data_IF_417457160470
#
_entry.id   IF_417457160470
#
_cell.length_a   1.000
_cell.length_b   1.000
_cell.length_c   1.000
_cell.angle_alpha   90.00
_cell.angle_beta   90.00
_cell.angle_gamma   90.00
#
_symmetry.space_group_name_H-M   'P 1'
#
loop_
_entity.id
_entity.type
_entity.pdbx_description
1 polymer ?
#
# COMPACT_ATOMS: atom_id res chain seq x y z
N UNK A 1 40.53 -14.06 -26.72
CA UNK A 1 39.63 -14.65 -26.35
C UNK A 1 38.63 -13.55 -25.71
N UNK A 2 38.76 -12.45 -25.67
CA UNK A 2 38.17 -11.24 -24.99
C UNK A 2 37.28 -10.40 -26.53
N UNK A 3 37.54 -10.86 -27.77
CA UNK A 3 37.17 -10.41 -28.60
C UNK A 3 35.57 -10.84 -29.36
N UNK A 4 35.96 -12.01 -29.56
CA UNK A 4 34.77 -13.19 -29.40
C UNK A 4 33.34 -12.98 -28.52
N UNK A 5 34.21 -12.75 -27.18
CA UNK A 5 32.88 -12.34 -26.07
C UNK A 5 32.33 -11.34 -26.11
N UNK A 6 32.85 -9.92 -27.08
CA UNK A 6 32.23 -8.24 -27.08
C UNK A 6 31.15 -8.75 -28.19
N UNK A 7 31.53 -9.62 -29.19
CA UNK A 7 30.51 -10.08 -30.56
C UNK A 7 29.32 -10.66 -30.10
N UNK A 8 29.84 -11.47 -28.80
CA UNK A 8 28.69 -12.54 -28.64
C UNK A 8 27.56 -11.75 -27.40
N UNK A 9 28.19 -10.53 -26.70
CA UNK A 9 27.40 -9.73 -25.99
C UNK A 9 26.52 -8.80 -26.79
N UNK A 10 27.74 -8.12 -27.51
CA UNK A 10 26.62 -6.80 -28.50
C UNK A 10 25.83 -7.70 -29.94
N UNK A 11 26.10 -8.67 -30.13
CA UNK A 11 24.66 -8.87 -30.40
C UNK A 11 23.54 -9.98 -29.86
N UNK A 12 24.21 -10.64 -28.72
CA UNK A 12 22.81 -11.04 -27.73
C UNK A 12 22.32 -9.76 -27.09
N UNK A 13 22.83 -8.87 -26.72
CA UNK A 13 21.96 -7.32 -26.20
C UNK A 13 20.91 -6.97 -27.32
N UNK A 14 21.80 -6.79 -28.89
CA UNK A 14 21.13 -6.03 -29.58
C UNK A 14 19.97 -7.31 -30.31
N UNK A 15 19.88 -8.42 -30.18
CA UNK A 15 18.60 -9.23 -30.36
C UNK A 15 17.73 -9.13 -28.97
N UNK A 16 18.34 -8.88 -27.49
CA UNK A 16 17.48 -8.76 -26.18
C UNK A 16 16.29 -7.41 -26.69
N UNK A 17 17.14 -6.22 -26.99
CA UNK A 17 16.53 -4.76 -27.26
C UNK A 17 15.69 -5.06 -28.58
N UNK A 18 15.68 -5.64 -29.59
CA UNK A 18 15.31 -6.17 -31.11
C UNK A 18 13.67 -6.61 -30.57
N UNK A 19 13.81 -7.43 -29.72
CA UNK A 19 12.65 -8.45 -29.17
C UNK A 19 12.12 -7.47 -28.35
N UNK A 20 12.50 -6.68 -27.70
CA UNK A 20 12.30 -6.03 -26.31
C UNK A 20 11.26 -4.60 -27.46
N UNK A 21 11.69 -4.08 -28.70
CA UNK A 21 11.59 -3.08 -29.45
C UNK A 21 10.14 -4.28 -29.88
N UNK A 22 9.98 -5.25 -30.20
CA UNK A 22 8.34 -6.11 -31.09
C UNK A 22 7.93 -5.57 -30.16
N UNK A 23 7.41 -5.86 -28.97
CA UNK A 23 6.72 -5.74 -27.75
C UNK A 23 5.61 -4.53 -27.96
N UNK A 24 4.38 -4.86 -28.34
CA UNK A 24 3.36 -3.79 -28.52
C UNK A 24 3.40 -2.74 -27.03
N UNK A 25 3.92 -3.25 -25.94
CA UNK A 25 4.10 -3.05 -24.58
C UNK A 25 5.01 -2.31 -24.27
N UNK A 26 6.09 -1.98 -24.99
CA UNK A 26 7.38 -1.63 -24.66
C UNK A 26 7.51 -0.19 -24.23
N UNK A 27 7.93 0.16 -23.31
CA UNK A 27 7.93 1.51 -23.02
C UNK A 27 8.72 2.60 -23.47
N UNK A 28 9.00 2.36 -24.72
CA UNK A 28 9.37 3.08 -26.08
C UNK A 28 7.99 3.29 -26.47
N UNK A 29 7.53 2.46 -26.57
CA UNK A 29 5.89 3.55 -27.59
C UNK A 29 4.72 3.79 -26.23
N UNK A 30 5.49 3.79 -25.23
CA UNK A 30 4.40 4.55 -24.40
C UNK A 30 4.22 5.79 -24.41
N UNK A 31 2.88 6.42 -25.20
CA UNK A 31 2.35 7.73 -25.76
C UNK A 31 1.49 8.29 -24.73
N UNK A 32 0.69 9.17 -25.09
CA UNK A 32 -0.26 10.04 -24.22
C UNK A 32 -1.54 8.89 -23.70
N UNK A 33 -1.65 8.15 -24.90
CA UNK A 33 -3.08 7.30 -25.14
C UNK A 33 -2.68 5.45 -24.82
N UNK A 34 -1.11 5.67 -23.49
CA UNK A 34 -1.29 3.73 -23.32
C UNK A 34 -2.04 3.06 -22.83
N UNK A 35 -3.29 3.63 -22.27
CA UNK A 35 -4.69 2.78 -21.49
C UNK A 35 -6.07 3.66 -23.14
N UNK A 36 -6.43 2.93 -23.60
CA UNK A 36 -7.72 2.92 -24.19
C UNK A 36 -8.93 3.16 -23.62
N UNK A 37 -10.36 3.79 -23.32
CA UNK A 37 -11.18 4.13 -22.45
C UNK A 37 -11.78 2.91 -21.93
N UNK A 38 -11.92 1.68 -22.97
CA UNK A 38 -12.24 0.26 -22.43
C UNK A 38 -11.09 -0.64 -22.09
N UNK A 39 -10.19 -0.18 -21.38
CA UNK A 39 -9.50 -0.92 -19.88
C UNK A 39 -10.28 -0.50 -18.83
N UNK A 40 -11.34 -0.55 -18.29
CA UNK A 40 -11.84 -0.85 -17.01
C UNK A 40 -10.65 -2.00 -16.68
N UNK A 41 -9.55 -1.45 -16.04
CA UNK A 41 -8.74 -3.19 -15.47
C UNK A 41 -9.75 -3.51 -14.74
N UNK A 42 -9.93 -5.27 -15.52
CA UNK A 42 -10.96 -6.06 -14.65
C UNK A 42 -9.36 -6.87 -14.54
N UNK A 43 -9.33 -6.65 -13.02
CA UNK A 43 -8.67 -7.78 -12.20
C UNK A 43 -9.31 -9.30 -13.17
N UNK A 44 -7.82 -9.60 -13.36
CA UNK A 44 -8.39 -11.44 -13.66
C UNK A 44 -9.18 -11.76 -12.98
N UNK A 45 -9.53 -13.17 -13.04
CA UNK A 45 -10.53 -14.22 -12.25
C UNK A 45 -8.96 -15.06 -11.48
N UNK A 46 -7.63 -14.31 -11.79
CA UNK A 46 -6.44 -15.04 -10.95
C UNK A 46 -6.24 -13.91 -9.91
N UNK A 47 -6.72 -12.87 -10.29
CA UNK A 47 -6.45 -11.58 -9.20
C UNK A 47 -4.98 -10.98 -9.72
N UNK A 48 -4.83 -11.08 -11.10
CA UNK A 48 -3.66 -10.17 -11.95
C UNK A 48 -4.05 -9.15 -12.49
N UNK A 49 -3.51 -8.04 -12.28
CA UNK A 49 -3.82 -6.71 -13.40
C UNK A 49 -2.92 -5.62 -13.68
N UNK A 50 -3.49 -5.07 -15.06
CA UNK A 50 -2.33 -4.32 -15.59
C UNK A 50 -2.76 -3.22 -14.43
N UNK A 51 -1.65 -2.95 -13.34
CA UNK A 51 -2.31 -1.80 -12.59
C UNK A 51 -1.50 -0.65 -13.28
N UNK A 52 -0.33 -0.55 -13.98
CA UNK A 52 0.14 0.72 -14.93
C UNK A 52 -1.00 1.33 -15.47
N UNK A 53 -1.65 0.14 -16.68
CA UNK A 53 -2.77 0.80 -17.70
C UNK A 53 -3.92 1.09 -16.57
N UNK A 54 -4.08 0.92 -15.27
CA UNK A 54 -5.15 1.71 -14.40
C UNK A 54 -5.24 2.68 -14.33
N UNK A 55 -3.87 3.15 -13.50
CA UNK A 55 -3.46 4.52 -13.61
C UNK A 55 -3.01 5.37 -14.45
N UNK A 56 -2.48 4.78 -15.40
CA UNK A 56 -1.87 5.69 -16.75
C UNK A 56 -2.89 6.72 -16.68
N UNK A 57 -3.76 6.55 -17.13
CA UNK A 57 -4.88 7.91 -17.18
C UNK A 57 -4.65 9.04 -16.71
N UNK A 58 -4.93 8.66 -14.92
CA UNK A 58 -4.71 10.05 -14.10
C UNK A 58 -3.65 10.46 -13.56
N UNK A 59 -2.49 9.12 -13.60
CA UNK A 59 -0.94 9.53 -13.38
C UNK A 59 0.28 9.47 -13.87
N UNK A 60 0.38 9.06 -15.42
CA UNK A 60 0.41 9.02 -16.58
C UNK A 60 1.62 10.34 -16.57
N UNK A 61 2.92 10.57 -16.70
CA UNK A 61 3.46 11.80 -16.61
C UNK A 61 3.01 12.16 -18.19
N UNK A 62 3.01 11.87 -19.02
CA UNK A 62 2.93 12.76 -21.10
C UNK A 62 1.03 13.01 -20.59
N UNK A 63 0.35 12.15 -19.91
CA UNK A 63 -0.87 13.42 -19.54
C UNK A 63 -1.44 14.17 -18.74
N UNK A 64 -0.17 14.52 -17.87
CA UNK A 64 -0.43 15.39 -16.81
C UNK A 64 0.63 16.48 -17.92
N UNK A 65 1.75 16.14 -18.41
CA UNK A 65 2.28 17.01 -18.76
C UNK A 65 1.60 17.94 -20.06
N UNK A 66 0.96 16.96 -21.19
CA UNK A 66 0.30 17.49 -22.23
C UNK A 66 -0.73 17.57 -22.11
N UNK A 67 -1.99 17.13 -21.41
CA UNK A 67 -3.15 17.16 -21.42
C UNK A 67 -4.12 17.96 -19.88
N UNK A 68 -2.93 18.16 -19.14
CA UNK A 68 -3.39 19.17 -18.04
C UNK A 68 -4.35 17.73 -16.71
N UNK A 69 -4.11 16.78 -17.13
CA UNK A 69 -5.01 15.58 -16.77
C UNK A 69 -4.10 14.88 -15.33
N UNK A 70 -4.60 15.23 -14.23
CA UNK A 70 -3.74 15.34 -12.88
C UNK A 70 -4.30 13.42 -12.21
N UNK A 71 -3.10 13.31 -11.19
CA UNK A 71 -3.69 12.58 -9.68
C UNK A 71 -5.00 13.04 -9.17
N UNK A 72 -5.16 14.44 -9.33
CA UNK A 72 -6.18 15.25 -8.59
C UNK A 72 -7.57 14.74 -8.93
N UNK A 73 -7.62 14.62 -10.43
CA UNK A 73 -9.14 13.77 -10.95
C UNK A 73 -9.44 12.59 -10.54
N UNK A 74 -8.55 11.75 -10.10
CA UNK A 74 -8.59 10.37 -9.54
C UNK A 74 -9.61 10.07 -8.87
N UNK A 75 -10.50 8.93 -8.97
CA UNK A 75 -11.70 9.28 -7.86
C UNK A 75 -11.02 8.86 -6.51
N UNK A 76 -10.08 7.94 -6.19
CA UNK A 76 -9.17 7.78 -4.84
C UNK A 76 -8.75 9.12 -4.13
N UNK A 77 -8.17 9.94 -5.00
CA UNK A 77 -7.93 11.59 -5.10
C UNK A 77 -9.13 12.33 -3.92
N UNK A 78 -10.20 12.37 -4.91
CA UNK A 78 -10.99 12.64 -5.09
C UNK A 78 -11.75 11.96 -3.44
N UNK A 79 -11.40 10.87 -3.50
CA UNK A 79 -12.20 10.11 -1.96
C UNK A 79 -11.49 10.75 -0.45
N UNK A 80 -9.87 11.22 -1.34
CA UNK A 80 -9.08 11.48 -0.12
C UNK A 80 -9.51 12.92 0.01
N UNK A 81 -10.24 13.56 -0.29
CA UNK A 81 -10.57 15.01 -0.71
C UNK A 81 -11.23 15.13 0.19
N UNK A 82 -12.56 14.13 0.21
CA UNK A 82 -13.72 13.98 0.88
C UNK A 82 -13.37 13.45 2.08
N UNK A 83 -12.62 12.67 2.11
CA UNK A 83 -11.90 12.11 3.68
C UNK A 83 -11.48 13.12 4.71
N UNK A 84 -10.97 14.44 4.49
CA UNK A 84 -10.86 15.61 5.43
C UNK A 84 -11.85 15.99 6.00
N UNK A 85 -12.85 15.70 5.84
CA UNK A 85 -14.29 15.65 7.00
C UNK A 85 -14.34 15.03 7.90
N UNK A 86 -13.35 13.91 8.13
CA UNK A 86 -13.32 12.91 9.14
C UNK A 86 -11.71 12.98 9.72
N UNK A 87 -11.90 12.79 11.38
CA UNK A 87 -10.65 12.73 12.09
C UNK A 87 -9.82 10.75 11.64
N UNK A 88 -10.99 10.22 11.49
CA UNK A 88 -10.58 8.70 10.94
C UNK A 88 -11.39 8.07 9.89
N UNK A 89 -10.43 7.53 9.00
CA UNK A 89 -11.64 6.74 7.97
C UNK A 89 -10.69 5.47 7.95
N UNK A 90 -11.09 4.59 7.10
CA UNK A 90 -11.01 3.29 6.84
C UNK A 90 -11.00 3.17 4.90
N UNK A 91 -10.07 2.74 4.72
CA UNK A 91 -9.44 1.93 3.00
C UNK A 91 -9.13 0.96 3.24
N UNK A 92 -8.91 0.15 2.27
CA UNK A 92 -8.24 -0.64 1.27
C UNK A 92 -7.00 -0.12 0.32
N UNK A 93 -7.69 1.42 -0.10
CA UNK A 93 -6.64 2.07 -1.27
C UNK A 93 -6.26 3.21 -0.75
N UNK A 94 -4.68 2.94 0.27
CA UNK A 94 -4.24 4.01 0.80
C UNK A 94 -3.65 5.51 0.07
N UNK A 95 -2.81 4.62 -1.16
CA UNK A 95 -1.97 5.51 -2.05
C UNK A 95 -2.64 6.91 -2.02
N UNK A 96 -3.26 6.97 -3.16
CA UNK A 96 -3.80 8.43 -3.24
C UNK A 96 -4.85 9.29 -2.14
N UNK A 97 -5.69 8.03 -2.10
CA UNK A 97 -6.53 8.67 -0.54
C UNK A 97 -5.75 9.17 0.48
N UNK A 98 -4.89 8.62 1.01
CA UNK A 98 -4.17 9.10 1.95
C UNK A 98 -3.08 10.22 2.03
N UNK A 99 -2.34 10.53 0.59
CA UNK A 99 -2.10 11.61 -0.13
C UNK A 99 -3.30 12.61 -0.44
N UNK A 100 -4.22 12.77 -0.83
CA UNK A 100 -5.33 13.60 -0.24
C UNK A 100 -6.03 14.03 0.63
N UNK A 101 -6.01 12.97 1.57
CA UNK A 101 -6.24 13.21 2.82
C UNK A 101 -5.41 14.17 3.63
N UNK A 102 -4.68 13.75 3.51
CA UNK A 102 -3.59 15.03 4.39
C UNK A 102 -2.83 14.58 5.60
N UNK A 103 -2.21 15.37 6.30
CA UNK A 103 -1.71 14.81 7.70
C UNK A 103 -2.74 14.69 8.53
N UNK A 104 -3.90 15.75 8.66
CA UNK A 104 -4.47 15.37 10.03
C UNK A 104 -5.49 13.97 9.77
N UNK A 105 -5.83 13.03 8.96
CA UNK A 105 -6.48 12.35 8.74
C UNK A 105 -5.96 11.16 9.30
N UNK A 106 -6.11 10.64 10.36
CA UNK A 106 -5.87 8.65 10.39
C UNK A 106 -6.82 7.84 9.15
N UNK A 107 -5.66 7.07 8.34
CA UNK A 107 -6.30 6.56 7.95
C UNK A 107 -5.76 5.16 8.10
N UNK A 108 -6.91 3.85 8.53
CA UNK A 108 -7.13 2.65 9.03
C UNK A 108 -6.84 2.10 7.62
N UNK A 109 -5.65 1.19 7.09
CA UNK A 109 -5.14 0.63 6.02
C UNK A 109 -5.67 -0.95 6.47
N UNK A 110 -6.75 -1.16 5.97
CA UNK A 110 -7.69 -2.73 5.67
C UNK A 110 -6.25 -3.43 5.43
N UNK A 111 -5.71 -3.56 4.64
CA UNK A 111 -4.96 -4.41 4.14
C UNK A 111 -3.57 -4.21 4.72
N UNK A 112 -3.29 -3.55 5.81
CA UNK A 112 -2.55 -3.50 6.43
C UNK A 112 -0.87 -3.27 5.54
N UNK A 113 -1.21 -2.77 4.95
CA UNK A 113 0.27 -2.15 4.39
C UNK A 113 1.19 -0.88 5.06
N UNK A 114 0.74 -0.33 5.67
CA UNK A 114 1.05 1.35 6.49
C UNK A 114 0.33 1.16 7.66
N UNK A 115 -0.33 0.14 8.28
CA UNK A 115 -1.29 0.35 9.39
C UNK A 115 -0.20 -0.98 10.60
N UNK A 116 0.40 0.36 11.74
CA UNK A 116 1.31 -0.28 12.24
C UNK A 116 0.46 -1.73 13.39
N UNK A 117 -0.68 -1.09 13.45
CA UNK A 117 -0.96 -2.37 14.64
C UNK A 117 -1.49 -3.36 13.86
N UNK A 118 -2.38 -3.19 12.90
CA UNK A 118 -3.07 -4.35 12.06
C UNK A 118 -1.80 -5.11 11.12
N UNK A 119 -0.48 -4.34 10.98
CA UNK A 119 0.07 -5.35 10.02
C UNK A 119 1.37 -6.55 10.97
N UNK A 120 0.43 -6.48 12.62
CA UNK A 120 1.57 -7.37 13.51
C UNK A 120 0.02 -8.31 13.55
N UNK A 121 -1.45 -8.43 12.74
CA UNK A 121 -2.79 -9.57 13.17
C UNK A 121 -2.48 -10.31 12.41
N UNK A 122 -3.25 -11.68 12.28
CA UNK A 122 -3.18 -12.22 11.59
C UNK A 122 -3.91 -12.00 10.51
N UNK A 123 -3.76 -12.01 8.95
CA UNK A 123 -4.28 -11.85 7.68
C UNK A 123 -5.52 -12.82 8.11
N UNK A 124 -6.71 -12.29 7.28
CA UNK A 124 -8.16 -13.24 7.29
C UNK A 124 -7.54 -14.14 6.30
N UNK A 125 -8.73 -15.26 6.51
CA UNK A 125 -8.39 -16.48 5.63
C UNK A 125 -9.65 -17.18 5.13
N UNK A 126 -10.73 -16.10 5.67
CA UNK A 126 -12.07 -16.77 4.92
C UNK A 126 -12.55 -15.22 3.33
N UNK A 127 -11.07 -15.00 3.09
CA UNK A 127 -11.30 -13.93 1.77
C UNK A 127 -10.11 -15.12 1.16
N UNK A 128 -10.70 -14.79 -0.27
CA UNK A 128 -9.51 -14.93 -1.73
C UNK A 128 -8.31 -14.13 -1.64
N UNK A 129 -7.25 -14.63 -1.26
CA UNK A 129 -6.16 -14.45 -1.27
C UNK A 129 -6.08 -13.72 -2.52
N UNK A 130 -5.48 -12.08 -2.46
CA UNK A 130 -4.35 -11.44 -3.47
C UNK A 130 -3.41 -11.00 -2.88
N UNK A 131 -1.98 -11.11 -3.89
CA UNK A 131 -0.69 -10.74 -3.50
C UNK A 131 -1.11 -8.99 -3.06
N UNK A 132 -0.68 -8.69 -1.97
CA UNK A 132 -0.70 -7.33 -1.95
C UNK A 132 -2.13 -7.12 -0.82
N UNK A 133 -2.95 -7.57 -0.96
CA UNK A 133 -4.50 -7.36 -0.65
C UNK A 133 -4.59 -7.94 0.90
N UNK A 134 -4.11 -8.48 1.61
CA UNK A 134 -3.81 -9.43 2.89
C UNK A 134 -4.95 -8.35 3.80
N UNK A 135 -6.17 -8.41 3.68
CA UNK A 135 -7.18 -8.03 5.05
C UNK A 135 -6.70 -8.45 5.95
N UNK A 136 -7.23 -7.61 7.22
CA UNK A 136 -7.36 -7.54 8.58
C UNK A 136 -8.53 -7.22 9.01
N UNK A 137 -9.09 -8.02 10.33
CA UNK A 137 -10.07 -7.82 11.01
C UNK A 137 -9.45 -6.29 12.17
N UNK A 138 -10.26 -5.55 12.07
CA UNK A 138 -10.23 -3.97 12.62
C UNK A 138 -10.56 -4.56 13.82
N UNK A 139 -9.55 -4.67 14.31
CA UNK A 139 -10.37 -4.52 16.21
C UNK A 139 -11.12 -3.58 16.72
N UNK A 140 -11.86 -4.23 17.67
CA UNK A 140 -13.07 -3.53 18.54
C UNK A 140 -13.00 -2.48 19.65
N UNK A 141 -12.99 -1.06 18.93
CA UNK A 141 -12.00 -0.03 19.54
C UNK A 141 -10.95 0.42 19.35
N UNK A 142 -10.72 0.24 17.80
CA UNK A 142 -9.42 0.65 17.66
C UNK A 142 -9.54 1.98 16.65
N UNK A 143 -11.22 2.14 16.30
CA UNK A 143 -11.02 3.50 15.48
C UNK A 143 -11.55 4.51 16.66
N UNK A 144 -12.36 4.14 17.80
CA UNK A 144 -12.13 5.04 18.74
C UNK A 144 -10.50 5.63 19.72
N UNK A 145 -10.04 5.01 19.42
CA UNK A 145 -8.73 4.75 20.48
C UNK A 145 -8.30 6.01 19.07
N UNK A 146 -8.44 6.01 18.04
CA UNK A 146 -7.51 6.75 17.55
C UNK A 146 -8.46 7.90 16.79
N UNK A 147 -9.22 8.05 17.52
CA UNK A 147 -10.33 9.92 17.60
C UNK A 147 -10.15 10.20 19.07
N UNK A 148 -9.71 9.70 19.85
CA UNK A 148 -9.61 9.81 21.41
C UNK A 148 -8.23 9.98 21.98
N UNK A 149 -7.42 9.42 20.70
CA UNK A 149 -5.77 9.33 21.37
C UNK A 149 -5.83 8.82 22.66
N UNK A 150 -6.22 7.65 22.46
CA UNK A 150 -6.12 6.84 24.23
C UNK A 150 -6.53 5.40 23.76
N UNK A 151 -5.52 4.31 24.67
CA UNK A 151 -6.41 3.16 24.27
C UNK A 151 -7.74 2.31 24.36
N UNK A 152 -8.49 2.23 23.53
CA UNK A 152 -10.11 1.76 23.97
C UNK A 152 -9.90 0.11 23.50
N UNK A 153 -9.02 -0.49 22.99
CA UNK A 153 -9.42 -1.78 22.08
C UNK A 153 -9.95 -2.51 23.30
N UNK A 154 -11.06 -3.33 22.95
CA UNK A 154 -11.49 -4.09 24.13
C UNK A 154 -10.83 -5.85 24.09
N UNK A 155 -10.56 -6.27 23.15
CA UNK A 155 -9.78 -8.08 23.43
C UNK A 155 -8.16 -6.83 24.23
N UNK A 156 -7.92 -7.79 25.11
CA UNK A 156 -6.59 -7.42 26.16
C UNK A 156 -5.18 -7.71 25.98
N UNK A 157 -5.33 -8.72 24.95
CA UNK A 157 -3.74 -8.86 23.92
C UNK A 157 -3.50 -7.98 23.01
N UNK A 158 -5.01 -7.33 22.16
CA UNK A 158 -4.53 -6.46 21.16
C UNK A 158 -4.10 -4.96 21.74
N UNK A 159 -4.98 -4.63 22.89
CA UNK A 159 -4.92 -4.02 23.27
C UNK A 159 -3.11 -3.52 24.21
N UNK A 160 -2.64 -4.51 24.62
CA UNK A 160 -1.32 -4.89 25.43
C UNK A 160 -0.19 -4.50 24.23
N UNK A 161 -0.58 -5.04 22.85
CA UNK A 161 0.13 -5.25 21.47
C UNK A 161 0.00 -3.31 21.23
N UNK A 162 -1.13 -2.80 20.77
CA UNK A 162 -0.84 -1.15 20.27
C UNK A 162 -0.77 -0.34 21.37
N UNK A 163 -0.21 -0.33 22.95
CA UNK A 163 0.45 0.38 23.65
C UNK A 163 1.29 0.40 23.21
N UNK A 164 2.39 -0.47 22.99
CA UNK A 164 3.60 -0.90 22.76
C UNK A 164 3.88 -0.28 21.28
N UNK A 165 3.06 -0.30 20.58
CA UNK A 165 2.83 0.23 19.07
C UNK A 165 2.47 1.69 19.06
N UNK A 166 1.65 2.50 19.67
CA UNK A 166 1.54 3.94 20.52
C UNK A 166 3.02 4.23 20.58
N UNK A 167 3.65 3.58 21.32
CA UNK A 167 4.78 4.14 22.38
C UNK A 167 5.97 4.27 21.23
N UNK A 168 6.08 2.97 20.58
CA UNK A 168 7.19 2.94 19.04
C UNK A 168 6.63 4.17 18.26
N UNK A 169 5.74 4.31 17.82
CA UNK A 169 4.98 5.15 16.51
C UNK A 169 4.83 6.76 16.83
N UNK A 170 4.37 7.00 18.10
CA UNK A 170 4.15 8.14 18.61
C UNK A 170 5.18 8.88 19.96
N UNK A 171 5.42 8.05 20.58
CA UNK A 171 6.36 8.14 22.01
C UNK A 171 7.34 8.97 21.79
N UNK A 172 7.68 9.65 22.59
CA UNK A 172 9.54 9.74 22.52
C UNK A 172 10.83 9.16 21.96
N UNK A 173 11.54 9.61 21.30
CA UNK A 173 12.48 8.78 20.97
C UNK A 173 12.97 7.96 21.63
N UNK A 174 13.99 8.94 22.45
CA UNK A 174 15.11 8.53 23.38
C UNK A 174 14.51 8.29 25.02
N UNK A 175 13.34 7.56 25.03
CA UNK A 175 13.11 6.75 26.30
C UNK A 175 13.20 5.13 26.92
N UNK A 176 13.34 5.19 27.88
CA UNK A 176 14.03 3.37 28.31
C UNK A 176 12.60 2.93 28.12
N UNK A 177 11.45 3.01 28.25
CA UNK A 177 10.18 2.86 27.93
C UNK A 177 10.10 2.27 26.41
N UNK A 178 10.01 3.14 25.71
CA UNK A 178 10.12 3.11 23.83
C UNK A 178 11.38 1.71 23.60
N UNK A 179 12.38 2.16 24.21
CA UNK A 179 13.28 0.81 23.76
C UNK A 179 12.51 -0.63 24.48
N UNK A 180 11.84 -0.60 25.30
CA UNK A 180 11.58 -2.04 26.19
C UNK A 180 10.44 -1.88 25.17
N UNK A 181 9.99 -1.41 24.82
CA UNK A 181 8.28 -1.92 23.50
C UNK A 181 9.02 -2.04 22.35
N UNK A 182 9.88 -1.49 21.39
CA UNK A 182 11.00 -2.54 20.63
C UNK A 182 11.17 -3.56 20.45
N UNK A 183 11.68 -3.96 22.10
CA UNK A 183 12.05 -5.07 22.51
C UNK A 183 11.25 -6.25 22.33
N UNK A 184 9.99 -5.92 23.22
CA UNK A 184 8.81 -6.67 22.84
C UNK A 184 7.89 -6.54 21.78
N UNK A 185 8.00 -5.79 20.86
CA UNK A 185 7.49 -5.52 19.25
C UNK A 185 8.36 -7.17 18.43
N UNK A 186 10.06 -7.15 18.70
CA UNK A 186 10.59 -7.59 17.92
C UNK A 186 11.05 -9.21 18.41
N UNK A 187 10.91 -9.17 19.77
CA UNK A 187 11.48 -10.44 20.34
C UNK A 187 9.99 -11.05 21.27
N UNK A 188 8.92 -10.27 21.58
CA UNK A 188 7.83 -10.85 22.54
C UNK A 188 7.03 -11.97 21.65
N UNK A 189 6.43 -12.01 22.71
CA UNK A 189 4.85 -13.34 22.14
C UNK A 189 3.83 -12.90 21.96
N UNK A 190 3.89 -11.42 21.02
CA UNK A 190 2.86 -10.82 20.71
C UNK A 190 1.97 -11.63 19.54
N UNK A 191 2.65 -12.38 18.97
CA UNK A 191 2.45 -13.29 17.90
C UNK A 191 1.36 -14.27 18.14
N UNK A 192 1.89 -14.57 18.83
CA UNK A 192 1.32 -15.88 19.94
C UNK A 192 -0.08 -15.69 20.69
N UNK A 193 -0.40 -14.74 21.17
CA UNK A 193 -0.93 -13.77 22.15
C UNK A 193 -2.32 -13.56 20.82
N UNK A 194 -2.16 -13.21 19.78
CA UNK A 194 -3.05 -12.53 18.80
C UNK A 194 -3.49 -13.56 18.03
N UNK A 195 -2.76 -14.51 17.73
CA UNK A 195 -2.58 -15.72 16.85
C UNK A 195 -4.31 -15.92 16.23
N UNK A 196 -5.41 -15.92 17.59
CA UNK A 196 -6.59 -16.29 17.55
C UNK A 196 -7.99 -15.10 18.01
N UNK A 197 -6.87 -13.91 17.42
CA UNK A 197 -7.85 -12.74 17.47
C UNK A 197 -8.81 -12.65 16.44
N UNK A 198 -10.05 -12.51 16.75
CA UNK A 198 -11.03 -12.54 15.45
C UNK A 198 -10.98 -11.58 14.36
#
# INVERSE_FOLDING_TARGET
AGERWRIFAAVGGGVAIGVGLLNPRCPAYCGVDYAPPDTNARIAATGVSDERAYYYRHLGLLRVILRGEGPAEHPWAQSGVRARQYPVVHTSTIGLVGAYAGPTVYVIDENALCDPLLARLPARRDVRLRIGHMSRVIPEGYADSLRADRNLIRDPAIAALYDDVRLVTRGPIWTRQRWRAIRRLMFGDYARKVANAP
#
